data_IF_122972259965
#
_entry.id   IF_122972259965
#
_cell.length_a   1.000
_cell.length_b   1.000
_cell.length_c   1.000
_cell.angle_alpha   90.00
_cell.angle_beta   90.00
_cell.angle_gamma   90.00
#
_symmetry.space_group_name_H-M   'P 1'
#
loop_
_entity.id
_entity.type
_entity.pdbx_description
1 polymer ?
#
# COMPACT_ATOMS: atom_id res chain seq x y z
N UNK A 1 11.22 6.50 0.59
CA UNK A 1 10.24 7.00 -0.21
C UNK A 1 9.84 8.16 1.11
N UNK A 2 9.55 9.37 0.30
CA UNK A 2 9.28 10.37 1.00
C UNK A 2 8.18 11.23 0.40
N UNK A 3 7.05 12.01 1.07
CA UNK A 3 5.87 12.58 0.50
C UNK A 3 6.70 13.91 -0.84
N UNK A 4 7.44 14.30 0.14
CA UNK A 4 8.10 15.15 -1.23
C UNK A 4 8.98 14.56 -2.33
N UNK A 5 8.78 13.14 -2.39
CA UNK A 5 9.76 12.60 -3.79
C UNK A 5 8.77 12.70 -5.25
N UNK A 6 9.94 13.32 -6.37
CA UNK A 6 8.90 13.15 -7.71
C UNK A 6 9.51 12.24 -8.45
N UNK A 7 8.83 11.51 -9.21
CA UNK A 7 9.61 11.04 -10.49
C UNK A 7 9.47 12.24 -11.72
N UNK A 8 10.58 12.33 -12.38
CA UNK A 8 10.49 13.70 -13.61
C UNK A 8 11.24 12.66 -14.75
N UNK A 9 10.70 13.07 -15.56
CA UNK A 9 11.27 11.82 -17.54
C UNK A 9 12.42 12.58 -17.45
N UNK A 10 13.26 11.34 -17.63
CA UNK A 10 14.47 12.19 -18.04
C UNK A 10 15.10 12.45 -19.27
N UNK A 11 15.47 13.74 -19.75
CA UNK A 11 15.34 14.35 -21.32
C UNK A 11 14.20 13.83 -22.43
N UNK A 12 13.26 13.71 -21.60
CA UNK A 12 11.70 13.23 -22.45
C UNK A 12 12.04 11.80 -23.06
N UNK A 13 12.66 10.86 -21.87
CA UNK A 13 12.29 9.33 -22.41
C UNK A 13 11.10 9.22 -21.20
N UNK A 14 10.16 8.59 -22.22
CA UNK A 14 9.45 7.47 -21.26
C UNK A 14 9.64 6.63 -20.26
N UNK A 15 10.95 6.03 -20.89
CA UNK A 15 11.56 4.61 -19.90
C UNK A 15 12.84 5.16 -18.99
N UNK A 16 12.98 6.43 -18.90
CA UNK A 16 13.63 6.81 -17.83
C UNK A 16 13.08 8.08 -16.56
N UNK A 17 13.29 7.78 -15.15
CA UNK A 17 12.80 8.54 -14.26
C UNK A 17 14.31 9.30 -13.57
N UNK A 18 14.55 10.79 -13.09
CA UNK A 18 15.11 10.98 -11.96
C UNK A 18 14.43 11.45 -11.33
N UNK A 19 15.22 12.04 -10.00
CA UNK A 19 14.12 12.08 -8.75
C UNK A 19 15.73 12.70 -7.52
N UNK A 20 14.95 13.36 -6.43
CA UNK A 20 16.01 13.75 -5.76
C UNK A 20 15.89 13.02 -4.23
N UNK A 21 17.02 12.63 -3.84
CA UNK A 21 16.73 11.91 -2.22
C UNK A 21 17.76 13.09 -1.15
N UNK A 22 17.13 13.39 0.23
CA UNK A 22 17.89 13.97 0.75
C UNK A 22 18.96 12.80 1.61
N UNK A 23 18.67 11.84 1.52
CA UNK A 23 19.76 11.00 2.76
C UNK A 23 19.53 9.76 1.68
N UNK A 24 20.48 9.53 0.72
CA UNK A 24 20.75 7.83 0.26
C UNK A 24 21.50 7.49 1.44
N UNK A 25 21.71 6.14 1.27
CA UNK A 25 22.74 5.38 2.32
C UNK A 25 23.28 4.66 1.66
N UNK A 26 23.25 4.35 0.85
CA UNK A 26 24.07 3.20 -0.34
C UNK A 26 25.66 3.00 0.03
N UNK A 27 26.18 4.25 0.34
CA UNK A 27 27.70 4.14 0.97
C UNK A 27 27.56 4.29 2.35
N UNK A 28 26.76 3.69 3.53
CA UNK A 28 26.64 3.30 4.99
C UNK A 28 26.74 4.95 5.34
N UNK A 29 26.89 5.97 4.65
CA UNK A 29 26.53 6.92 4.79
C UNK A 29 25.45 8.46 4.32
N UNK A 30 24.71 9.24 5.19
CA UNK A 30 23.57 10.03 4.24
C UNK A 30 24.04 11.13 3.61
N UNK A 31 23.79 10.95 2.21
CA UNK A 31 24.18 11.70 1.39
C UNK A 31 22.85 11.97 0.49
N UNK A 32 22.80 13.86 0.41
CA UNK A 32 21.98 14.09 -0.89
C UNK A 32 22.39 13.70 -2.28
N UNK A 33 21.02 12.61 -3.06
CA UNK A 33 21.97 12.63 -3.98
C UNK A 33 20.99 12.63 -5.33
N UNK A 34 21.09 12.74 -7.01
CA UNK A 34 20.22 12.94 -7.54
C UNK A 34 20.41 11.78 -8.47
N UNK A 35 18.97 10.76 -8.26
CA UNK A 35 19.18 9.63 -8.76
C UNK A 35 18.52 9.65 -9.88
N UNK A 36 19.02 7.98 -11.02
CA UNK A 36 18.64 8.32 -12.51
C UNK A 36 18.44 6.65 -12.12
N UNK A 37 16.88 5.93 -12.78
CA UNK A 37 17.18 5.28 -13.65
C UNK A 37 16.72 4.86 -15.57
N UNK A 38 16.66 3.43 -15.53
CA UNK A 38 16.21 3.78 -16.93
C UNK A 38 15.84 2.22 -16.99
N UNK A 39 14.90 1.77 -17.41
CA UNK A 39 14.18 0.69 -18.21
C UNK A 39 14.48 -0.16 -19.47
N UNK A 40 14.53 -1.47 -19.78
CA UNK A 40 14.47 -1.88 -20.48
C UNK A 40 13.14 -1.84 -21.47
N UNK A 41 12.09 -1.29 -21.18
CA UNK A 41 10.53 -1.36 -21.62
C UNK A 41 10.06 0.16 -21.05
N UNK A 42 8.95 0.53 -21.90
CA UNK A 42 8.80 1.95 -21.50
C UNK A 42 7.17 1.55 -20.55
N UNK A 43 6.65 0.33 -20.73
CA UNK A 43 5.87 -0.43 -19.79
C UNK A 43 6.11 -0.74 -18.45
N UNK A 44 7.75 -1.46 -18.03
CA UNK A 44 8.40 -1.19 -16.54
C UNK A 44 8.58 -0.33 -16.14
N UNK A 45 9.07 0.69 -17.09
CA UNK A 45 8.98 2.29 -16.44
C UNK A 45 7.95 2.88 -15.58
N UNK A 46 6.43 2.70 -16.23
CA UNK A 46 5.52 3.35 -16.03
C UNK A 46 4.86 2.67 -15.09
N UNK A 47 5.05 0.88 -14.99
CA UNK A 47 4.93 0.17 -13.67
C UNK A 47 5.32 0.97 -12.66
N UNK A 48 6.79 1.12 -12.59
CA UNK A 48 7.80 1.42 -11.48
C UNK A 48 7.21 2.85 -11.16
N UNK A 49 6.36 4.21 -12.19
CA UNK A 49 5.99 5.11 -11.58
C UNK A 49 4.76 4.80 -10.94
N UNK A 50 3.85 4.33 -11.60
CA UNK A 50 2.89 3.81 -10.90
C UNK A 50 2.51 3.71 -9.22
N UNK A 51 3.69 1.80 -9.21
CA UNK A 51 3.72 2.24 -7.83
C UNK A 51 4.54 2.74 -6.67
N UNK A 52 5.54 3.35 -7.43
CA UNK A 52 6.44 4.86 -6.93
C UNK A 52 5.26 6.30 -6.25
N UNK A 53 4.09 6.11 -6.95
CA UNK A 53 3.19 7.39 -6.75
C UNK A 53 2.20 6.51 -5.82
N UNK A 54 1.78 5.34 -5.87
CA UNK A 54 0.87 4.61 -4.67
C UNK A 54 1.43 4.76 -3.42
N UNK A 55 2.54 4.38 -3.69
CA UNK A 55 3.61 4.55 -2.02
C UNK A 55 4.02 5.45 -1.39
N UNK A 56 4.33 7.04 -2.44
CA UNK A 56 4.45 7.94 -2.07
C UNK A 56 3.05 8.30 -1.61
N UNK A 57 1.65 8.26 -1.96
CA UNK A 57 0.25 8.83 -1.70
C UNK A 57 0.16 7.75 -0.56
N UNK A 58 0.43 6.72 0.23
CA UNK A 58 0.10 5.70 1.40
C UNK A 58 1.06 6.63 2.46
N UNK A 59 2.74 6.79 2.19
CA UNK A 59 3.17 7.87 3.20
C UNK A 59 2.70 8.81 3.37
N UNK A 60 2.24 9.70 2.11
CA UNK A 60 1.13 11.25 2.35
C UNK A 60 -0.05 10.96 3.34
N UNK A 61 -0.49 9.62 3.37
CA UNK A 61 -2.07 9.86 4.18
C UNK A 61 -1.56 9.45 5.30
N UNK A 62 -0.48 8.37 5.34
CA UNK A 62 -0.18 8.04 6.83
C UNK A 62 0.45 8.95 7.73
N UNK A 63 1.50 9.81 7.19
CA UNK A 63 1.67 11.24 7.87
C UNK A 63 0.21 12.03 8.20
N UNK A 64 -0.64 12.12 7.38
CA UNK A 64 -1.67 13.25 7.89
C UNK A 64 -2.54 12.36 9.05
N UNK A 65 -2.73 11.07 8.82
CA UNK A 65 -3.49 10.15 9.64
C UNK A 65 -2.74 9.66 11.11
N UNK A 66 -1.73 10.47 11.28
CA UNK A 66 -1.20 10.33 12.80
C UNK A 66 -1.77 10.89 14.12
N UNK A 67 -2.93 10.97 13.95
CA UNK A 67 -3.86 11.13 15.04
C UNK A 67 -5.11 10.24 15.41
N UNK A 68 -5.08 9.21 14.41
CA UNK A 68 -6.06 7.88 14.10
C UNK A 68 -5.55 6.67 14.05
N UNK A 69 -6.43 5.70 14.78
CA UNK A 69 -5.88 4.54 15.13
C UNK A 69 -5.76 3.30 14.19
N UNK A 70 -7.42 2.99 13.56
CA UNK A 70 -7.61 1.90 12.91
C UNK A 70 -8.22 1.89 11.47
N UNK A 71 -7.25 1.38 10.45
CA UNK A 71 -8.22 0.40 9.61
C UNK A 71 -8.94 -1.04 9.36
N UNK A 72 -8.27 -1.90 10.34
CA UNK A 72 -8.22 -3.21 10.53
C UNK A 72 -9.27 -3.83 10.93
N UNK A 73 -10.09 -2.53 11.71
CA UNK A 73 -11.30 -3.44 11.89
C UNK A 73 -12.85 -3.28 11.47
N UNK A 74 -12.91 -2.90 10.38
CA UNK A 74 -14.07 -3.33 9.32
C UNK A 74 -14.60 -4.73 8.88
N UNK A 75 -13.15 -5.48 8.00
CA UNK A 75 -12.96 -6.19 7.65
C UNK A 75 -13.24 -7.74 8.50
N UNK A 76 -12.94 -7.71 9.84
CA UNK A 76 -13.18 -8.28 10.60
C UNK A 76 -14.55 -8.64 11.26
N UNK A 77 -15.52 -7.52 10.73
CA UNK A 77 -16.52 -7.53 11.14
C UNK A 77 -18.02 -8.48 10.67
N UNK A 78 -17.30 -7.85 8.95
CA UNK A 78 -18.43 -8.93 8.04
C UNK A 78 -18.27 -10.05 8.21
N UNK A 79 -16.97 -10.78 8.33
CA UNK A 79 -16.23 -12.27 8.28
C UNK A 79 -16.96 -12.86 9.49
N UNK A 80 -16.84 -12.44 11.00
CA UNK A 80 -17.88 -12.74 11.77
C UNK A 80 -19.37 -13.11 12.12
N UNK A 81 -20.21 -12.47 11.46
CA UNK A 81 -21.57 -12.50 10.97
C UNK A 81 -22.00 -13.80 10.44
N UNK A 82 -21.14 -13.71 9.14
CA UNK A 82 -21.32 -14.66 8.34
C UNK A 82 -20.71 -16.30 8.71
N UNK A 83 -20.99 -16.43 10.22
CA UNK A 83 -20.12 -17.55 10.89
C UNK A 83 -20.86 -18.42 12.02
N UNK A 84 -21.79 -17.48 12.20
CA UNK A 84 -22.94 -17.77 13.40
C UNK A 84 -23.87 -18.92 12.18
N UNK A 85 -23.42 -20.27 12.81
CA UNK A 85 -24.11 -21.98 12.49
C UNK A 85 -25.70 -21.94 13.09
N UNK A 86 -26.31 -22.39 12.03
CA UNK A 86 -27.47 -22.91 12.47
C UNK A 86 -27.43 -23.94 13.45
N UNK A 87 -28.11 -23.96 14.40
CA UNK A 87 -28.40 -24.92 15.12
C UNK A 87 -29.33 -25.84 14.82
N UNK A 88 -29.30 -27.70 14.73
CA UNK A 88 -29.72 -28.53 14.15
C UNK A 88 -30.46 -28.66 15.05
N UNK A 89 -32.22 -28.95 14.16
CA UNK A 89 -33.91 -29.26 14.89
C UNK A 89 -33.34 -31.02 14.67
N UNK A 90 -33.44 -30.93 16.32
CA UNK A 90 -33.87 -32.63 16.74
C UNK A 90 -35.36 -32.58 17.20
N UNK A 91 -35.88 -33.63 16.86
CA UNK A 91 -37.70 -34.09 16.97
C UNK A 91 -37.18 -35.10 18.31
N UNK A 92 -38.73 -34.88 18.80
CA UNK A 92 -38.89 -36.60 19.99
C UNK A 92 -39.21 -35.73 21.45
N UNK A 93 -40.31 -35.95 22.00
CA UNK A 93 -41.97 -36.97 22.01
C UNK A 93 -42.71 -37.12 22.78
N UNK A 94 -43.71 -37.26 22.78
CA UNK A 94 -45.09 -38.34 23.51
C UNK A 94 -45.51 -37.01 24.74
N UNK A 95 -46.59 -36.84 24.83
CA UNK A 95 -47.11 -37.54 25.99
C UNK A 95 -47.02 -37.66 27.60
N UNK A 96 -47.72 -37.42 28.51
CA UNK A 96 -49.72 -37.44 28.29
C UNK A 96 -49.85 -36.72 29.89
N UNK A 97 -50.90 -35.78 30.28
CA UNK A 97 -51.60 -35.25 31.14
C UNK A 97 -50.92 -35.21 32.57
#
# INVERSE_FOLDING_TARGET
>A
ITPMMELKPNAGSDRAWVWNTHADFADECPKQELLAIRFLNAENAQKFKTKFEECRKEIEEKEKKGSGKNDSTEKVVEKLEALSVQEGEQPQDAAEN
#
